data_IF_697649841046
#
_entry.id   IF_697649841046
#
_cell.length_a   1.000
_cell.length_b   1.000
_cell.length_c   1.000
_cell.angle_alpha   90.00
_cell.angle_beta   90.00
_cell.angle_gamma   90.00
#
_symmetry.space_group_name_H-M   'P 1'
#
loop_
_entity.id
_entity.type
_entity.pdbx_description
1 polymer ?
#
# COMPACT_ATOMS: atom_id res chain seq x y z
N UNK A 1 9.83 -9.05 22.93
CA UNK A 1 9.81 -9.74 21.86
C UNK A 1 9.70 -9.79 20.45
N UNK A 2 11.42 -9.20 19.98
CA UNK A 2 11.39 -8.51 18.77
C UNK A 2 10.47 -9.66 17.64
N UNK A 3 10.32 -8.94 16.62
CA UNK A 3 9.67 -9.25 15.36
C UNK A 3 10.48 -10.53 14.73
N UNK A 4 12.03 -10.20 14.67
CA UNK A 4 12.60 -11.28 14.23
C UNK A 4 12.50 -12.52 15.05
N UNK A 5 12.47 -12.85 16.15
CA UNK A 5 11.73 -13.70 16.62
C UNK A 5 10.75 -14.65 15.94
N UNK A 6 9.90 -14.11 15.37
CA UNK A 6 8.75 -14.43 14.77
C UNK A 6 8.66 -14.37 13.59
N UNK A 7 9.60 -14.03 12.65
CA UNK A 7 9.60 -13.88 11.48
C UNK A 7 10.36 -15.69 11.27
N UNK A 8 11.56 -15.67 12.05
CA UNK A 8 12.51 -16.64 12.23
C UNK A 8 11.66 -18.44 12.43
N UNK A 9 10.65 -17.95 13.31
CA UNK A 9 9.62 -19.44 13.50
C UNK A 9 8.14 -19.34 12.91
N UNK A 10 7.85 -18.39 11.85
CA UNK A 10 6.68 -19.02 11.02
C UNK A 10 7.77 -19.62 9.94
N UNK A 11 9.22 -19.90 9.33
CA UNK A 11 9.54 -20.72 8.36
C UNK A 11 9.57 -21.85 9.16
N UNK A 12 10.42 -21.99 9.88
CA UNK A 12 10.79 -23.21 10.78
C UNK A 12 9.48 -23.92 11.16
N UNK A 13 8.18 -23.60 11.64
CA UNK A 13 7.06 -24.30 12.01
C UNK A 13 6.21 -24.86 10.90
N UNK A 14 6.20 -25.11 10.35
CA UNK A 14 5.94 -25.49 8.58
C UNK A 14 6.35 -26.67 8.51
N UNK A 15 7.46 -27.28 8.96
CA UNK A 15 8.47 -28.10 8.32
C UNK A 15 8.99 -29.10 9.71
N UNK A 16 8.76 -28.88 10.92
CA UNK A 16 8.41 -29.66 12.41
C UNK A 16 7.32 -29.91 12.55
N UNK A 17 6.34 -29.40 12.42
CA UNK A 17 5.25 -30.37 12.91
C UNK A 17 4.43 -31.34 12.13
N UNK A 18 5.24 -31.95 10.86
CA UNK A 18 5.09 -33.05 10.49
C UNK A 18 5.92 -34.26 10.64
N UNK A 19 6.57 -33.86 12.16
CA UNK A 19 7.47 -34.86 12.35
C UNK A 19 7.04 -34.99 14.00
N UNK A 20 6.87 -34.80 14.57
CA UNK A 20 5.90 -35.03 15.97
C UNK A 20 5.10 -35.61 16.36
N UNK A 21 4.85 -36.62 15.20
CA UNK A 21 3.63 -37.44 15.54
C UNK A 21 3.39 -38.66 15.70
N UNK A 22 4.84 -39.25 16.16
CA UNK A 22 5.26 -40.52 16.71
C UNK A 22 6.27 -41.00 17.68
N UNK A 23 5.69 -40.32 18.77
CA UNK A 23 6.59 -41.10 20.45
C UNK A 23 5.82 -40.54 21.13
N UNK A 24 4.58 -42.25 21.36
CA UNK A 24 4.39 -42.54 23.11
C UNK A 24 5.31 -43.08 23.84
N UNK A 25 5.82 -42.60 25.11
CA UNK A 25 6.49 -43.33 26.30
C UNK A 25 7.23 -42.53 27.58
N UNK A 26 6.17 -43.21 28.65
CA UNK A 26 6.43 -42.96 30.30
C UNK A 26 7.05 -41.89 30.72
N UNK A 27 6.14 -41.74 31.69
CA UNK A 27 5.80 -40.35 32.03
C UNK A 27 6.88 -40.77 33.71
N UNK A 28 7.81 -40.33 33.68
CA UNK A 28 8.67 -39.56 34.96
C UNK A 28 8.77 -38.28 35.48
N UNK A 29 8.91 -38.34 37.09
CA UNK A 29 8.19 -37.40 37.73
C UNK A 29 9.59 -36.36 37.92
N UNK A 30 9.79 -35.01 37.71
CA UNK A 30 10.65 -34.06 37.67
C UNK A 30 9.84 -32.72 38.34
N UNK A 31 10.96 -32.41 39.53
CA UNK A 31 10.43 -30.94 39.89
C UNK A 31 10.32 -30.14 39.07
N UNK A 32 8.96 -29.59 39.35
CA UNK A 32 8.47 -27.84 38.62
C UNK A 32 9.78 -27.05 38.90
N UNK A 33 10.31 -26.86 37.74
CA UNK A 33 11.06 -25.66 37.29
C UNK A 33 10.33 -25.55 36.08
N UNK A 34 9.68 -24.11 36.34
CA UNK A 34 8.94 -23.10 35.73
C UNK A 34 9.05 -23.40 33.91
N UNK A 35 8.15 -23.55 33.35
CA UNK A 35 8.24 -23.78 31.87
C UNK A 35 8.68 -22.74 30.91
N UNK A 36 8.36 -21.22 31.51
CA UNK A 36 9.25 -20.60 31.23
C UNK A 36 11.03 -20.55 31.15
N UNK A 37 11.48 -20.88 31.95
CA UNK A 37 12.80 -21.13 31.86
C UNK A 37 13.61 -22.23 30.97
N UNK A 38 13.06 -22.98 30.81
CA UNK A 38 13.69 -24.10 29.80
C UNK A 38 13.38 -24.02 28.64
N UNK A 39 12.57 -23.36 27.68
CA UNK A 39 12.24 -22.63 26.71
C UNK A 39 13.15 -21.44 25.40
N UNK A 40 13.82 -20.37 26.55
CA UNK A 40 14.01 -19.39 26.16
C UNK A 40 15.64 -19.57 25.82
N UNK A 41 16.36 -20.50 26.46
CA UNK A 41 18.01 -20.56 26.50
C UNK A 41 18.77 -21.01 24.74
N UNK A 42 17.66 -22.55 24.67
CA UNK A 42 18.20 -22.92 23.15
C UNK A 42 17.65 -21.92 22.32
N UNK A 43 16.93 -21.40 22.37
CA UNK A 43 15.86 -20.49 21.19
C UNK A 43 16.50 -19.29 21.00
N UNK A 44 17.45 -18.24 22.00
CA UNK A 44 17.87 -17.55 21.99
C UNK A 44 19.55 -17.54 21.65
N UNK A 45 20.37 -18.85 21.75
CA UNK A 45 20.94 -19.58 21.11
C UNK A 45 21.13 -19.95 19.79
N UNK A 46 19.65 -20.52 19.15
CA UNK A 46 19.67 -20.78 18.07
C UNK A 46 19.67 -19.33 16.94
N UNK A 47 18.58 -18.04 17.37
CA UNK A 47 18.37 -16.86 17.12
C UNK A 47 19.53 -16.20 16.45
N UNK A 48 20.65 -15.97 18.26
CA UNK A 48 21.81 -15.62 17.91
C UNK A 48 22.96 -15.88 16.51
N UNK A 49 23.20 -17.74 16.47
CA UNK A 49 23.48 -18.37 16.09
C UNK A 49 23.21 -18.04 14.37
N UNK A 50 21.88 -17.96 13.84
CA UNK A 50 21.34 -17.73 12.93
C UNK A 50 21.55 -16.01 12.77
N UNK A 51 21.78 -15.23 13.32
CA UNK A 51 21.85 -14.00 12.76
C UNK A 51 23.76 -13.61 12.85
N UNK A 52 24.85 -14.33 13.54
CA UNK A 52 26.01 -14.38 13.42
C UNK A 52 26.51 -14.85 12.32
N UNK A 53 25.51 -15.66 11.49
CA UNK A 53 25.92 -16.30 10.19
C UNK A 53 25.27 -15.71 9.50
N UNK A 54 23.96 -14.52 9.30
CA UNK A 54 23.33 -13.77 8.01
C UNK A 54 24.80 -12.48 8.02
N UNK A 55 25.07 -12.26 9.11
CA UNK A 55 26.03 -11.32 8.85
C UNK A 55 27.18 -11.63 9.13
N UNK A 56 27.76 -12.79 8.50
CA UNK A 56 28.83 -13.03 8.46
C UNK A 56 28.95 -13.59 6.81
N UNK A 57 30.72 -12.97 6.29
CA UNK A 57 30.48 -13.65 4.62
C UNK A 57 30.83 -12.50 4.02
N UNK A 58 30.71 -12.41 2.59
CA UNK A 58 31.35 -11.06 1.86
C UNK A 58 30.56 -10.38 1.85
N UNK A 59 30.54 -9.04 1.37
CA UNK A 59 30.04 -7.61 1.56
C UNK A 59 29.35 -7.60 -0.19
N UNK A 60 28.28 -6.98 -0.46
CA UNK A 60 27.86 -6.38 -2.01
C UNK A 60 27.64 -5.12 -1.73
N UNK A 61 28.27 -4.39 -2.97
CA UNK A 61 28.03 -3.21 -3.04
C UNK A 61 27.09 -3.03 -3.73
N UNK A 62 25.67 -2.13 -3.37
CA UNK A 62 24.68 -1.76 -3.92
C UNK A 62 24.53 -0.62 -4.26
N UNK A 63 24.39 -0.05 -5.55
CA UNK A 63 24.23 0.92 -6.37
C UNK A 63 22.81 1.63 -6.45
N UNK A 64 22.17 2.77 -5.93
CA UNK A 64 20.70 3.10 -5.76
C UNK A 64 20.55 4.49 -6.26
N UNK A 65 19.45 4.56 -7.30
CA UNK A 65 19.03 5.70 -7.91
C UNK A 65 19.78 6.21 -9.29
N UNK A 66 19.33 7.37 -9.94
CA UNK A 66 20.51 7.99 -10.94
C UNK A 66 21.43 8.44 -10.61
N UNK A 67 21.83 8.83 -8.78
CA UNK A 67 22.56 9.47 -7.89
C UNK A 67 24.08 8.24 -7.77
N UNK A 68 23.46 6.79 -8.37
CA UNK A 68 24.22 5.94 -7.71
C UNK A 68 24.34 5.79 -5.99
N UNK A 69 23.19 6.08 -5.19
CA UNK A 69 23.96 6.21 -3.57
C UNK A 69 24.27 4.77 -3.40
N UNK A 70 25.28 4.94 -2.69
CA UNK A 70 26.18 3.76 -2.35
C UNK A 70 25.39 2.57 -1.26
N UNK A 71 25.79 1.65 -0.71
CA UNK A 71 25.43 0.73 0.18
C UNK A 71 26.41 -0.45 0.27
N UNK A 72 26.72 -0.97 1.26
CA UNK A 72 27.48 -1.87 1.16
C UNK A 72 27.21 -3.23 2.45
N UNK A 73 26.12 -4.60 1.57
CA UNK A 73 25.57 -5.36 2.61
C UNK A 73 26.03 -6.78 2.58
N UNK A 74 25.68 -7.38 3.80
CA UNK A 74 26.12 -8.87 3.96
C UNK A 74 25.23 -9.41 2.70
N UNK A 75 25.78 -10.02 1.88
CA UNK A 75 25.17 -11.02 0.91
C UNK A 75 24.60 -12.52 1.62
N UNK A 76 25.07 -12.87 2.35
CA UNK A 76 23.96 -13.59 3.10
C UNK A 76 22.75 -13.67 3.61
N UNK A 77 23.08 -12.29 4.15
CA UNK A 77 21.39 -11.08 4.88
C UNK A 77 20.28 -10.93 3.63
N UNK A 78 20.79 -10.62 2.25
CA UNK A 78 19.99 -10.29 0.94
C UNK A 78 19.41 -11.68 0.47
N UNK A 79 20.42 -12.90 0.51
CA UNK A 79 20.33 -14.00 -0.02
C UNK A 79 18.92 -14.65 0.79
N UNK A 80 19.05 -14.44 2.48
CA UNK A 80 18.36 -14.77 2.86
C UNK A 80 16.94 -15.04 2.92
N UNK A 81 16.75 -13.29 2.65
CA UNK A 81 15.34 -12.89 2.46
C UNK A 81 14.64 -12.42 1.03
N UNK A 82 15.10 -13.15 0.20
CA UNK A 82 15.04 -13.14 -1.33
C UNK A 82 15.47 -14.52 -2.14
N UNK A 83 14.89 -15.04 -2.73
CA UNK A 83 15.39 -15.75 -3.71
C UNK A 83 16.10 -15.58 -5.23
N UNK A 84 15.37 -14.11 -5.45
CA UNK A 84 15.54 -12.84 -6.61
C UNK A 84 16.70 -12.95 -6.43
N UNK A 85 17.08 -12.13 -5.26
CA UNK A 85 18.10 -11.24 -4.79
C UNK A 85 19.55 -12.86 -4.88
N UNK A 86 18.91 -13.68 -4.38
CA UNK A 86 20.32 -14.62 -3.89
C UNK A 86 20.58 -15.60 -5.71
N UNK A 87 18.77 -15.30 -6.47
CA UNK A 87 19.93 -15.62 -8.46
C UNK A 87 20.38 -14.69 -9.06
N UNK A 88 20.35 -13.64 -8.55
CA UNK A 88 20.71 -12.13 -9.91
C UNK A 88 22.06 -11.88 -8.45
N UNK A 89 22.32 -12.21 -7.46
CA UNK A 89 24.02 -12.09 -6.85
C UNK A 89 24.96 -13.90 -6.91
N UNK A 90 23.95 -14.84 -7.27
CA UNK A 90 24.91 -16.28 -7.66
C UNK A 90 25.18 -16.40 -9.29
N UNK A 91 24.35 -16.03 -10.44
CA UNK A 91 24.91 -15.92 -11.34
C UNK A 91 25.68 -14.94 -11.84
N UNK A 92 25.98 -13.85 -11.35
CA UNK A 92 27.46 -13.14 -11.43
C UNK A 92 28.19 -13.25 -10.12
N UNK A 93 29.39 -13.39 -10.73
CA UNK A 93 30.36 -13.48 -9.74
C UNK A 93 30.57 -12.04 -8.91
N UNK A 94 29.38 -11.35 -9.19
CA UNK A 94 29.23 -9.83 -8.93
C UNK A 94 28.85 -9.37 -7.14
N UNK A 95 29.95 -8.80 -6.95
CA UNK A 95 30.09 -8.54 -5.68
C UNK A 95 29.30 -6.86 -5.76
N UNK A 96 28.63 -6.70 -6.91
CA UNK A 96 28.04 -5.51 -7.01
C UNK A 96 26.48 -5.22 -7.82
N UNK A 97 25.31 -4.73 -7.15
CA UNK A 97 24.14 -5.06 -7.62
C UNK A 97 23.78 -3.78 -7.94
N UNK A 98 23.18 -3.32 -9.51
CA UNK A 98 22.52 -1.74 -9.79
C UNK A 98 21.11 -1.50 -9.52
N UNK A 99 20.89 -0.87 -8.79
CA UNK A 99 19.42 -0.10 -8.79
C UNK A 99 18.78 1.37 -9.53
N UNK A 100 19.52 1.41 -10.63
CA UNK A 100 19.09 2.59 -11.39
C UNK A 100 17.39 3.06 -11.00
N UNK A 101 16.99 2.30 -11.15
CA UNK A 101 15.55 2.82 -11.71
C UNK A 101 14.67 3.15 -10.37
N UNK A 102 15.34 2.74 -9.11
CA UNK A 102 14.83 2.52 -7.71
C UNK A 102 14.64 3.82 -7.00
N UNK A 103 14.16 4.30 -5.93
CA UNK A 103 14.26 5.18 -5.28
C UNK A 103 15.27 4.90 -3.79
N UNK A 104 16.20 5.69 -3.64
CA UNK A 104 17.42 5.32 -2.51
C UNK A 104 16.34 5.67 -1.01
N UNK A 105 15.84 6.30 -1.00
CA UNK A 105 14.42 6.04 0.29
C UNK A 105 13.69 4.78 0.81
N UNK A 106 13.17 4.41 -0.57
CA UNK A 106 12.96 3.45 -0.31
C UNK A 106 13.47 2.02 -0.21
N UNK A 107 15.01 2.03 -0.95
CA UNK A 107 15.90 1.05 -0.26
C UNK A 107 16.56 1.01 1.05
N UNK A 108 16.38 2.56 1.47
CA UNK A 108 17.25 2.97 2.75
C UNK A 108 16.00 2.20 4.29
N UNK A 109 14.80 2.35 3.82
CA UNK A 109 13.97 1.24 4.74
C UNK A 109 13.98 -0.01 4.35
N UNK A 110 14.62 -0.90 2.98
CA UNK A 110 14.54 -1.75 3.14
C UNK A 110 15.96 -2.15 3.66
N UNK A 111 16.83 -1.21 3.66
CA UNK A 111 18.44 -1.91 4.55
C UNK A 111 17.73 -1.74 6.01
N UNK A 112 17.43 -1.09 6.43
CA UNK A 112 16.39 -0.75 7.86
C UNK A 112 15.67 -2.18 8.56
N UNK A 113 14.94 -2.33 7.23
CA UNK A 113 14.30 -3.82 7.83
C UNK A 113 15.18 -5.07 7.27
N UNK A 114 16.36 -5.23 6.77
CA UNK A 114 16.58 -6.21 6.96
C UNK A 114 17.48 -6.22 7.99
N UNK A 115 18.16 -5.35 8.40
CA UNK A 115 18.78 -5.19 9.74
C UNK A 115 18.28 -5.31 11.31
N UNK A 116 17.24 -4.71 10.89
CA UNK A 116 16.52 -4.23 12.57
C UNK A 116 15.25 -5.85 12.51
N UNK A 117 14.64 -6.22 11.04
CA UNK A 117 13.77 -7.20 11.41
C UNK A 117 12.23 -6.54 11.31
N UNK A 118 12.53 -4.68 11.34
CA UNK A 118 11.07 -4.09 11.11
C UNK A 118 11.09 -2.83 10.90
N UNK A 119 10.24 -2.17 10.22
CA UNK A 119 10.27 -0.83 10.35
C UNK A 119 9.34 0.27 11.15
N UNK A 120 9.93 1.27 11.07
CA UNK A 120 9.42 2.26 12.15
C UNK A 120 7.88 2.02 12.39
N UNK A 121 7.47 2.38 13.21
CA UNK A 121 5.96 2.64 13.19
C UNK A 121 5.28 4.36 12.62
N UNK A 122 4.51 4.57 11.77
CA UNK A 122 4.11 5.92 11.50
C UNK A 122 3.94 6.84 12.14
N UNK A 123 3.26 5.51 13.70
CA UNK A 123 2.45 6.61 14.79
C UNK A 123 4.17 7.32 15.62
N UNK A 124 4.78 6.57 15.46
CA UNK A 124 6.39 7.74 15.81
C UNK A 124 6.45 8.29 15.51
N UNK A 125 6.65 8.99 13.92
CA UNK A 125 6.33 10.32 13.30
C UNK A 125 5.81 11.47 14.19
N UNK A 126 6.80 12.41 14.42
CA UNK A 126 6.71 13.69 15.00
C UNK A 126 5.02 14.65 14.65
N UNK A 127 4.79 14.52 13.08
CA UNK A 127 3.66 15.68 12.63
C UNK A 127 3.40 15.03 10.94
N UNK A 128 2.23 15.53 10.23
CA UNK A 128 1.56 14.99 9.62
C UNK A 128 2.32 15.13 8.34
N UNK A 129 3.55 16.03 7.75
CA UNK A 129 4.45 15.97 7.10
C UNK A 129 5.22 14.86 6.93
N UNK A 130 5.95 14.31 8.44
CA UNK A 130 6.68 13.17 8.72
C UNK A 130 5.88 12.38 7.94
N UNK A 131 4.74 12.06 8.44
CA UNK A 131 3.98 10.67 8.51
C UNK A 131 3.41 10.93 6.90
N UNK A 132 3.25 11.84 5.91
CA UNK A 132 2.96 11.21 5.05
C UNK A 132 4.22 11.26 3.66
N UNK A 133 5.25 11.88 4.53
CA UNK A 133 6.79 11.27 3.51
C UNK A 133 7.41 9.95 3.59
N UNK A 134 7.05 9.82 4.83
CA UNK A 134 7.16 8.23 5.19
C UNK A 134 6.52 7.15 4.33
N UNK A 135 5.10 7.40 4.45
CA UNK A 135 4.14 6.62 3.34
C UNK A 135 4.44 6.82 1.96
N UNK A 136 5.07 7.80 1.29
CA UNK A 136 5.74 7.84 0.01
C UNK A 136 7.01 7.26 0.13
N UNK A 137 7.82 6.90 1.44
CA UNK A 137 8.92 6.02 1.38
C UNK A 137 8.68 4.58 1.36
N UNK A 138 7.64 3.97 1.81
CA UNK A 138 6.51 3.02 1.78
C UNK A 138 6.35 2.21 0.65
N UNK A 139 5.99 3.76 -0.43
CA UNK A 139 5.39 2.83 -1.54
C UNK A 139 6.87 2.72 -2.65
N UNK A 140 7.67 3.26 -2.33
CA UNK A 140 9.00 3.47 -3.02
C UNK A 140 9.89 1.66 -2.64
N UNK A 141 9.79 1.46 -1.06
CA UNK A 141 9.68 0.45 -0.69
C UNK A 141 8.85 -0.93 -1.09
N UNK A 142 7.78 -0.57 -1.67
CA UNK A 142 6.80 -1.74 -1.88
C UNK A 142 7.21 -1.81 -3.60
N UNK A 143 8.08 -1.08 -3.73
CA UNK A 143 8.17 -1.07 -5.55
C UNK A 143 9.36 -2.21 -5.66
N UNK A 144 10.40 -1.90 -4.41
CA UNK A 144 11.60 -2.60 -4.34
C UNK A 144 11.57 -4.01 -3.81
N UNK A 145 10.18 -4.23 -2.80
CA UNK A 145 9.60 -5.48 -2.50
C UNK A 145 8.80 -6.70 -3.50
N UNK A 146 8.23 -5.75 -4.66
CA UNK A 146 7.93 -6.52 -5.91
C UNK A 146 9.07 -7.02 -6.65
N UNK A 147 9.69 -6.37 -6.90
CA UNK A 147 10.99 -6.36 -7.90
C UNK A 147 11.62 -7.90 -7.03
N UNK A 148 12.04 -7.46 -5.70
CA UNK A 148 12.81 -8.96 -5.41
C UNK A 148 11.66 -10.08 -4.20
N UNK A 149 10.45 -9.89 -4.71
CA UNK A 149 9.33 -11.15 -4.55
C UNK A 149 9.51 -11.13 -2.79
N UNK A 150 9.73 -10.13 -2.01
CA UNK A 150 9.32 -10.04 -0.46
C UNK A 150 8.09 -9.81 -0.43
N UNK A 151 7.33 -10.45 -0.39
CA UNK A 151 5.76 -10.50 0.04
C UNK A 151 5.40 -9.88 1.10
N UNK A 152 5.92 -10.86 2.51
CA UNK A 152 5.70 -10.44 3.49
C UNK A 152 6.49 -8.50 3.63
N UNK A 153 7.27 -7.90 3.11
CA UNK A 153 7.90 -6.49 3.45
C UNK A 153 6.66 -5.54 3.16
N UNK A 154 5.95 -6.04 1.29
CA UNK A 154 5.61 -6.09 0.72
C UNK A 154 4.34 -5.14 1.17
N UNK A 155 3.33 -5.95 2.02
CA UNK A 155 2.43 -5.89 2.74
C UNK A 155 2.45 -4.95 4.23
N UNK A 156 3.33 -5.05 4.65
CA UNK A 156 3.84 -4.02 5.51
C UNK A 156 4.35 -2.71 4.98
N UNK A 157 4.87 -2.77 3.95
CA UNK A 157 4.89 -1.58 3.47
C UNK A 157 3.22 -0.83 3.18
N UNK A 158 2.55 -1.67 2.38
CA UNK A 158 1.31 -1.56 2.18
C UNK A 158 0.94 -0.69 3.36
N UNK A 159 0.61 -1.77 4.64
CA UNK A 159 0.40 -0.87 5.65
C UNK A 159 0.46 0.12 6.45
N UNK A 160 1.67 0.66 5.85
CA UNK A 160 2.55 1.62 6.49
C UNK A 160 2.06 2.66 5.84
N UNK A 161 2.04 2.88 4.71
CA UNK A 161 1.38 3.86 3.54
C UNK A 161 0.46 4.12 4.41
N UNK A 162 -1.25 3.54 4.23
CA UNK A 162 -2.49 3.25 4.43
C UNK A 162 -2.56 4.03 5.67
N UNK A 163 -1.54 3.55 7.14
CA UNK A 163 -1.47 4.31 8.30
C UNK A 163 -1.00 5.73 8.12
N UNK A 164 0.00 6.02 7.35
CA UNK A 164 0.41 7.18 7.55
C UNK A 164 -0.22 8.56 6.56
N UNK A 165 -1.13 8.11 5.72
CA UNK A 165 -1.86 8.44 5.01
C UNK A 165 -3.11 9.02 5.78
N UNK A 166 -3.60 8.05 6.62
CA UNK A 166 -4.41 8.33 7.48
C UNK A 166 -4.30 8.78 8.67
N UNK A 167 -3.21 8.61 9.31
CA UNK A 167 -2.71 9.73 10.36
C UNK A 167 -2.31 11.14 10.41
N UNK A 168 -2.09 11.14 8.87
CA UNK A 168 -1.32 12.65 8.17
C UNK A 168 -2.66 13.13 8.15
N UNK A 169 -3.88 12.41 7.86
CA UNK A 169 -5.23 13.28 7.29
C UNK A 169 -4.67 13.44 5.65
N UNK A 170 -3.85 13.17 4.99
CA UNK A 170 -3.64 13.76 3.96
C UNK A 170 -3.98 12.57 2.87
N UNK A 171 -4.20 13.28 1.48
CA UNK A 171 -3.94 12.25 0.76
C UNK A 171 -3.27 12.26 -0.45
N UNK A 172 -3.14 11.29 -1.35
CA UNK A 172 -2.16 11.11 -2.46
C UNK A 172 -2.70 12.50 -3.71
N UNK A 173 -1.77 13.42 -4.20
CA UNK A 173 -2.18 14.19 -4.98
C UNK A 173 -1.57 13.50 -7.01
N UNK A 174 -2.01 14.00 -7.43
CA UNK A 174 -2.23 13.58 -9.16
C UNK A 174 -0.50 13.43 -9.57
N UNK A 175 -0.01 14.06 -8.86
CA UNK A 175 1.56 13.80 -9.12
C UNK A 175 1.93 12.86 -8.83
N UNK A 176 1.99 12.37 -7.24
CA UNK A 176 2.33 11.19 -6.94
C UNK A 176 1.13 9.76 -7.40
N UNK A 177 -0.23 10.30 -7.91
CA UNK A 177 -0.86 8.86 -8.25
C UNK A 177 -0.69 8.89 -9.62
N UNK A 178 -0.34 9.60 -10.60
CA UNK A 178 0.56 9.80 -11.79
C UNK A 178 1.80 8.42 -11.39
N UNK A 179 3.10 8.98 -10.85
CA UNK A 179 4.14 8.43 -10.17
C UNK A 179 3.58 6.72 -9.89
N UNK A 180 2.81 6.79 -8.82
CA UNK A 180 2.33 5.25 -8.91
C UNK A 180 1.49 4.16 -9.80
N UNK A 181 1.25 4.77 -10.80
CA UNK A 181 0.29 4.55 -11.78
C UNK A 181 1.88 4.19 -12.80
N UNK A 182 2.87 4.84 -13.17
CA UNK A 182 3.73 4.68 -14.63
C UNK A 182 4.32 3.31 -13.16
N UNK A 183 4.58 3.47 -12.23
CA UNK A 183 5.88 2.62 -11.46
C UNK A 183 5.33 1.05 -11.16
N UNK A 184 4.03 1.07 -10.85
CA UNK A 184 3.14 -0.29 -10.35
C UNK A 184 2.46 -0.82 -11.72
N UNK A 185 3.00 -1.84 -11.23
CA UNK A 185 2.11 -2.95 -11.95
C UNK A 185 0.51 -2.77 -12.69
N UNK A 186 -0.22 -3.22 -13.39
CA UNK A 186 -1.08 -3.06 -13.66
C UNK A 186 -1.93 -4.20 -12.68
N UNK A 187 -2.94 -3.52 -12.34
CA UNK A 187 -4.08 -4.19 -11.27
C UNK A 187 -3.00 -4.27 -10.11
N UNK A 188 -2.31 -3.78 -9.63
CA UNK A 188 -1.30 -3.75 -8.43
C UNK A 188 -2.33 -3.50 -7.61
N UNK A 189 -2.53 -4.09 -5.96
CA UNK A 189 -2.97 -3.42 -5.00
C UNK A 189 -2.88 -1.90 -4.43
N UNK A 190 -1.23 -1.18 -5.04
CA UNK A 190 -1.20 0.15 -4.56
C UNK A 190 -1.83 0.62 -5.67
N UNK A 191 -2.44 0.71 -6.82
CA UNK A 191 -3.04 1.19 -8.23
C UNK A 191 -4.90 0.94 -7.77
N UNK A 192 -5.01 0.06 -6.90
CA UNK A 192 -6.61 -0.15 -6.78
C UNK A 192 -6.91 0.57 -5.58
N UNK A 193 -5.72 0.98 -4.41
CA UNK A 193 -5.49 1.59 -3.32
C UNK A 193 -5.85 3.14 -3.76
N UNK A 194 -5.08 3.61 -4.53
CA UNK A 194 -5.30 5.15 -4.81
C UNK A 194 -6.12 5.38 -5.97
N UNK A 195 -6.55 4.88 -6.66
CA UNK A 195 -7.73 4.89 -7.26
C UNK A 195 -9.35 5.08 -6.60
N UNK A 196 -9.11 4.10 -5.55
CA UNK A 196 -10.29 4.16 -4.40
C UNK A 196 -10.15 5.23 -3.80
N UNK A 197 -9.16 5.96 -3.29
CA UNK A 197 -8.77 7.29 -2.54
C UNK A 197 -9.70 8.74 -3.85
N UNK A 198 -9.19 8.69 -4.39
CA UNK A 198 -9.55 9.63 -5.82
C UNK A 198 -11.48 9.72 -5.79
N UNK A 199 -11.72 8.28 -6.07
CA UNK A 199 -13.12 8.09 -6.15
C UNK A 199 -13.65 8.64 -4.97
N UNK A 200 -13.47 8.00 -3.52
CA UNK A 200 -13.61 8.90 -2.57
C UNK A 200 -13.77 10.28 -2.66
N UNK A 201 -12.70 11.44 -3.13
CA UNK A 201 -12.60 12.50 -2.87
C UNK A 201 -13.34 12.97 -3.74
N UNK A 202 -13.28 12.45 -5.52
CA UNK A 202 -14.45 13.05 -5.77
C UNK A 202 -16.16 13.07 -5.47
N UNK A 203 -16.22 11.86 -5.18
CA UNK A 203 -17.87 11.79 -4.66
C UNK A 203 -18.35 12.35 -3.22
N UNK A 204 -17.25 12.71 -2.94
CA UNK A 204 -17.25 13.66 -1.50
C UNK A 204 -17.89 15.28 -2.08
N UNK A 205 -19.13 15.96 -1.41
CA UNK A 205 -19.39 16.69 -1.85
C UNK A 205 -18.61 18.25 -1.15
N UNK A 206 -17.72 17.64 -0.01
CA UNK A 206 -17.13 18.45 0.96
C UNK A 206 -15.64 18.55 0.27
N UNK A 207 -15.49 17.78 -0.03
CA UNK A 207 -14.20 17.70 -1.29
C UNK A 207 -13.59 18.81 -1.68
N UNK A 208 -12.67 19.41 -1.21
CA UNK A 208 -11.92 20.65 -2.49
C UNK A 208 -11.56 19.80 -3.60
N UNK A 209 -10.86 18.54 -3.57
CA UNK A 209 -11.39 18.07 -4.80
C UNK A 209 -11.58 17.14 -5.57
N UNK A 210 -11.99 18.00 -6.74
CA UNK A 210 -13.17 17.67 -7.55
C UNK A 210 -12.08 16.87 -8.77
N UNK A 211 -12.67 16.57 -9.74
CA UNK A 211 -12.61 15.65 -11.13
C UNK A 211 -11.18 16.23 -11.64
N UNK A 212 -11.39 18.06 -11.62
CA UNK A 212 -10.47 18.50 -12.25
C UNK A 212 -8.91 18.37 -11.74
N UNK A 213 -9.06 18.34 -10.66
CA UNK A 213 -7.75 17.94 -9.91
C UNK A 213 -6.90 16.87 -10.42
N UNK A 214 -7.57 15.91 -11.18
CA UNK A 214 -7.18 14.63 -11.56
C UNK A 214 -6.91 14.47 -13.12
N UNK A 215 -7.10 15.75 -13.44
CA UNK A 215 -6.95 16.02 -15.04
C UNK A 215 -5.81 15.17 -15.77
N UNK A 216 -4.29 15.37 -14.75
CA UNK A 216 -3.14 15.01 -15.40
C UNK A 216 -2.75 12.94 -15.54
N UNK A 217 -3.60 12.94 -14.54
CA UNK A 217 -4.19 11.30 -14.02
C UNK A 217 -4.70 10.59 -15.36
N UNK A 218 -5.83 11.31 -15.80
CA UNK A 218 -6.34 10.95 -17.21
C UNK A 218 -5.48 11.34 -18.47
N UNK A 219 -4.74 12.38 -18.47
CA UNK A 219 -3.91 12.40 -19.40
C UNK A 219 -2.35 11.75 -19.60
N UNK A 220 -2.35 11.54 -18.97
CA UNK A 220 -1.19 10.20 -18.49
C UNK A 220 -1.41 8.98 -18.80
N UNK A 221 -2.38 8.63 -17.89
CA UNK A 221 -2.53 7.13 -17.62
C UNK A 221 -4.22 6.46 -18.14
N UNK A 222 -4.08 6.15 -19.31
CA UNK A 222 -5.92 5.81 -19.87
C UNK A 222 -6.66 4.85 -18.75
N UNK A 223 -5.26 3.96 -18.44
CA UNK A 223 -5.65 2.91 -16.93
C UNK A 223 -6.73 3.46 -15.88
N UNK A 224 -6.08 4.28 -15.25
CA UNK A 224 -6.54 4.96 -14.34
C UNK A 224 -7.79 5.84 -14.49
N UNK A 225 -8.59 6.37 -15.99
CA UNK A 225 -9.80 6.54 -16.04
C UNK A 225 -10.61 5.78 -15.90
N UNK A 226 -10.11 4.27 -16.69
CA UNK A 226 -11.17 3.15 -16.62
C UNK A 226 -11.02 2.44 -14.77
N UNK A 227 -10.06 2.32 -13.97
CA UNK A 227 -10.03 2.15 -12.65
C UNK A 227 -11.10 2.69 -12.03
N UNK A 228 -10.87 3.89 -12.09
CA UNK A 228 -11.47 5.26 -11.55
C UNK A 228 -13.32 4.75 -11.58
N UNK A 229 -13.62 4.91 -12.70
CA UNK A 229 -14.78 4.48 -13.32
C UNK A 229 -15.45 2.92 -12.65
N UNK A 230 -14.61 2.15 -12.67
CA UNK A 230 -14.80 1.33 -11.97
C UNK A 230 -14.87 1.09 -10.09
N UNK A 231 -14.15 1.87 -9.66
CA UNK A 231 -14.49 2.16 -8.55
C UNK A 231 -15.16 2.65 -7.87
N UNK A 232 -15.72 3.62 -8.60
CA UNK A 232 -17.04 4.49 -8.57
C UNK A 232 -18.38 3.54 -8.95
N UNK A 233 -18.64 2.62 -9.74
CA UNK A 233 -19.75 2.03 -9.97
C UNK A 233 -19.64 0.83 -8.87
N UNK A 234 -18.45 0.32 -8.25
CA UNK A 234 -18.38 -0.44 -7.20
C UNK A 234 -18.74 0.07 -6.16
N UNK A 235 -18.63 1.44 -5.47
CA UNK A 235 -18.80 1.95 -4.10
C UNK A 235 -20.16 2.03 -4.43
N UNK A 236 -21.15 2.85 -6.07
CA UNK A 236 -22.25 2.98 -5.53
C UNK A 236 -23.26 1.64 -5.40
N UNK A 237 -22.79 0.60 -5.29
CA UNK A 237 -23.55 -0.05 -5.97
C UNK A 237 -24.03 -0.26 -7.11
N UNK A 238 -24.14 0.54 -8.14
CA UNK A 238 -24.53 0.54 -9.14
C UNK A 238 -26.03 1.24 -9.57
N UNK A 239 -26.20 2.10 -8.71
CA UNK A 239 -27.09 3.02 -8.99
C UNK A 239 -27.42 3.64 -9.97
N UNK A 240 -28.17 3.52 -11.28
CA UNK A 240 -28.88 4.22 -12.17
C UNK A 240 -28.77 5.52 -12.12
N UNK A 241 -28.22 6.29 -13.03
CA UNK A 241 -28.49 7.88 -13.42
C UNK A 241 -29.70 7.70 -14.03
N UNK A 242 -30.55 8.70 -14.18
CA UNK A 242 -31.68 9.22 -14.99
C UNK A 242 -31.65 8.60 -16.15
N UNK A 243 -32.65 8.30 -17.05
CA UNK A 243 -33.14 8.32 -18.56
C UNK A 243 -32.59 9.35 -19.32
N UNK A 244 -31.39 9.78 -19.35
CA UNK A 244 -31.19 11.04 -20.51
C UNK A 244 -31.87 11.24 -21.87
N UNK A 245 -32.77 10.04 -22.40
CA UNK A 245 -33.29 10.06 -23.31
C UNK A 245 -35.12 10.26 -22.91
N UNK A 246 -35.31 10.54 -21.80
CA UNK A 246 -36.87 10.81 -21.13
C UNK A 246 -36.84 12.01 -21.80
N UNK A 247 -38.01 12.62 -22.46
CA UNK A 247 -38.19 13.65 -23.08
C UNK A 247 -38.79 15.12 -21.64
N UNK A 248 -39.13 14.67 -20.49
CA UNK A 248 -39.10 14.97 -19.46
C UNK A 248 -37.73 16.21 -18.89
N UNK A 249 -36.69 15.84 -19.47
CA UNK A 249 -35.31 16.05 -19.27
C UNK A 249 -35.05 16.95 -21.17
N UNK A 250 -35.57 17.29 -21.52
CA UNK A 250 -35.30 17.70 -22.88
C UNK A 250 -34.55 19.43 -22.80
N UNK A 251 -35.13 20.18 -22.59
CA UNK A 251 -34.26 21.42 -21.99
C UNK A 251 -32.93 21.57 -21.36
N UNK A 252 -32.26 20.24 -20.71
CA UNK A 252 -30.94 20.13 -20.12
C UNK A 252 -30.21 20.28 -21.51
N UNK A 253 -30.56 20.05 -22.92
CA UNK A 253 -29.89 19.21 -23.65
C UNK A 253 -29.75 20.21 -24.65
N UNK A 254 -30.35 21.59 -24.73
CA UNK A 254 -30.69 22.58 -25.72
C UNK A 254 -29.59 23.69 -25.27
N UNK A 255 -28.79 24.70 -26.41
CA UNK A 255 -28.40 25.73 -26.34
C UNK A 255 -29.07 26.62 -26.54
N UNK A 256 -29.10 27.60 -25.21
CA UNK A 256 -29.81 28.82 -25.20
C UNK A 256 -29.04 30.10 -25.27
N UNK A 257 -27.82 30.16 -25.07
CA UNK A 257 -27.05 31.63 -25.78
C UNK A 257 -27.07 31.95 -26.51
N UNK A 258 -27.97 31.19 -27.21
CA UNK A 258 -28.24 32.44 -29.00
C UNK A 258 -29.55 31.86 -29.44
N UNK A 259 -30.45 32.46 -28.87
CA UNK A 259 -31.54 32.13 -29.21
C UNK A 259 -33.16 32.05 -28.64
N UNK A 260 -34.44 31.56 -29.23
CA UNK A 260 -35.43 31.74 -28.21
C UNK A 260 -35.49 30.14 -26.91
N UNK A 261 -35.96 30.69 -25.79
CA UNK A 261 -35.73 29.83 -25.18
C UNK A 261 -36.90 28.81 -25.47
N UNK A 262 -36.70 27.65 -25.02
CA UNK A 262 -37.74 26.47 -25.04
C UNK A 262 -39.20 26.89 -24.02
N UNK A 263 -39.79 26.94 -24.48
CA UNK A 263 -41.27 26.42 -23.60
C UNK A 263 -41.28 25.43 -22.51
N UNK A 264 -40.52 24.90 -22.14
CA UNK A 264 -40.75 23.91 -21.25
C UNK A 264 -41.87 23.95 -20.40
N UNK A 265 -42.74 22.97 -20.53
CA UNK A 265 -44.65 23.21 -19.51
C UNK A 265 -43.21 23.12 -18.22
N UNK A 266 -43.64 24.18 -17.65
CA UNK A 266 -43.62 24.21 -16.22
C UNK A 266 -44.28 22.94 -15.71
N UNK A 267 -44.14 21.75 -14.89
CA UNK A 267 -44.61 20.43 -14.44
C UNK A 267 -45.28 21.40 -13.10
N UNK A 268 -46.56 21.61 -12.96
CA UNK A 268 -47.02 22.46 -12.07
C UNK A 268 -47.10 21.28 -10.84
N UNK A 269 -45.94 21.89 -10.01
CA UNK A 269 -46.54 21.55 -8.33
C UNK A 269 -46.24 22.74 -7.95
N UNK A 270 -47.31 23.84 -8.08
CA UNK A 270 -47.69 25.10 -7.24
C UNK A 270 -48.97 24.98 -6.66
N UNK A 271 -49.18 23.78 -5.80
CA UNK A 271 -50.39 23.83 -4.88
C UNK A 271 -50.46 24.05 -3.77
N UNK A 272 -50.14 25.56 -3.61
CA UNK A 272 -50.33 26.44 -2.17
C UNK A 272 -51.31 26.98 -2.30
N UNK A 273 -52.53 26.28 -1.17
CA UNK A 273 -54.05 26.96 -1.16
C UNK A 273 -53.39 27.89 -0.26
N UNK A 274 -54.02 28.85 -0.69
CA UNK A 274 -54.03 30.12 -0.15
C UNK A 274 -55.61 30.05 0.57
N UNK A 275 -55.60 29.90 1.81
CA UNK A 275 -56.42 30.12 2.75
C UNK A 275 -57.22 31.67 2.84
N UNK A 276 -58.15 31.79 1.79
CA UNK A 276 -59.10 33.28 2.02
C UNK A 276 -59.43 32.91 3.77
N UNK A 277 -59.22 33.96 4.49
CA UNK A 277 -59.89 34.46 5.95
C UNK A 277 -60.91 35.18 5.66
N UNK A 278 -62.17 34.67 5.75
CA UNK A 278 -63.45 35.72 6.09
C UNK A 278 -63.45 37.15 6.81
N UNK A 279 -63.75 38.12 6.19
CA UNK A 279 -63.37 39.50 7.32
C UNK A 279 -65.19 39.44 8.16
N UNK A 280 -64.63 39.95 8.95
CA UNK A 280 -65.83 40.87 9.96
C UNK A 280 -64.33 42.16 10.43
#
# INVERSE_FOLDING_TARGET
MGWYERIIYHRDFAYDARRSRMANGSIGHVPARTFAEYVDEPVRAKAKWQRDRLLSGPMVDVYVGAAQRHWALHRNLLCHHSERLEDELQGSQAETLHLADYDPAGFELLVTWLYQGRLEDVSDMADAPQKYDYAVCCHKLYLLCHRFDMVQLKNVAMDQYRKGLHEAQLVPDADEIDDIYRNSPTASPFRRLVTRIAARQIMDPGSDRGVDSYRRCFESNPDFALDLVTAIRLATGGVLLDDPTDTANGCDYHDHEVGPRCYTKANGKAGGKEKSKPGE
#
